data_IF_890649539606
#
_entry.id   IF_890649539606
#
_cell.length_a   1.000
_cell.length_b   1.000
_cell.length_c   1.000
_cell.angle_alpha   90.00
_cell.angle_beta   90.00
_cell.angle_gamma   90.00
#
_symmetry.space_group_name_H-M   'P 1'
#
loop_
_entity.id
_entity.type
_entity.pdbx_description
1 polymer ?
#
# COMPACT_ATOMS: atom_id res chain seq x y z
N UNK A 1 -23.74 16.54 -3.16
CA UNK A 1 -22.93 15.86 -2.03
C UNK A 1 -21.71 16.93 -2.08
N UNK A 2 -21.69 17.43 -0.91
CA UNK A 2 -20.71 17.96 -0.86
C UNK A 2 -19.31 16.91 -0.49
N UNK A 3 -17.87 17.38 -1.61
CA UNK A 3 -17.15 16.41 -1.14
C UNK A 3 -16.23 16.87 -0.37
N UNK A 4 -15.79 16.11 1.11
CA UNK A 4 -15.20 15.86 2.30
C UNK A 4 -13.78 16.02 1.71
N UNK A 5 -12.92 16.58 1.35
CA UNK A 5 -11.39 16.53 0.73
C UNK A 5 -10.49 15.95 2.34
N UNK A 6 -10.47 15.40 2.67
CA UNK A 6 -9.80 14.33 3.93
C UNK A 6 -8.24 14.33 3.01
N UNK A 7 -7.18 14.77 4.16
CA UNK A 7 -5.61 14.41 3.15
C UNK A 7 -4.85 13.32 3.60
N UNK A 8 -3.93 12.42 3.38
CA UNK A 8 -3.49 11.24 3.54
C UNK A 8 -3.71 11.06 4.98
N UNK A 9 -3.23 11.17 6.12
CA UNK A 9 -3.28 10.81 7.13
C UNK A 9 -4.94 10.86 7.87
N UNK A 10 -5.74 11.52 7.69
CA UNK A 10 -7.26 11.55 7.70
C UNK A 10 -7.86 10.12 7.42
N UNK A 11 -7.20 9.77 6.41
CA UNK A 11 -7.55 8.23 5.18
C UNK A 11 -7.09 6.79 6.14
N UNK A 12 -5.91 6.96 6.51
CA UNK A 12 -4.95 6.46 7.08
C UNK A 12 -5.57 6.11 8.46
N UNK A 13 -5.81 6.82 9.55
CA UNK A 13 -6.49 6.81 10.38
C UNK A 13 -8.16 6.24 10.54
N UNK A 14 -8.70 6.59 9.39
CA UNK A 14 -10.19 5.49 9.57
C UNK A 14 -10.20 4.58 8.60
N UNK A 15 -8.91 4.22 7.71
CA UNK A 15 -8.83 2.91 7.28
C UNK A 15 -8.50 1.94 8.68
N UNK A 16 -7.34 2.16 8.77
CA UNK A 16 -6.70 1.43 10.47
C UNK A 16 -7.82 1.01 11.20
N UNK A 17 -8.84 2.49 11.81
CA UNK A 17 -9.88 1.78 12.55
C UNK A 17 -11.08 0.68 12.12
N UNK A 18 -11.22 0.48 10.42
CA UNK A 18 -11.68 -0.03 9.92
C UNK A 18 -11.28 -1.77 9.88
N UNK A 19 -9.79 -1.54 9.87
CA UNK A 19 -9.68 -2.50 10.10
C UNK A 19 -9.14 -3.17 11.53
N UNK A 20 -9.36 -2.35 12.33
CA UNK A 20 -9.29 -3.06 13.58
C UNK A 20 -10.66 -3.52 14.38
N UNK A 21 -11.49 -2.71 13.54
CA UNK A 21 -13.25 -3.26 13.45
C UNK A 21 -13.38 -4.30 13.07
N UNK A 22 -12.60 -4.91 12.20
CA UNK A 22 -13.17 -5.86 11.40
C UNK A 22 -12.50 -7.24 12.52
N UNK A 23 -11.17 -6.98 12.44
CA UNK A 23 -10.46 -8.09 12.63
C UNK A 23 -10.98 -8.24 14.36
N UNK A 24 -10.68 -7.29 15.63
CA UNK A 24 -10.66 -7.34 16.68
C UNK A 24 -12.33 -6.97 17.05
N UNK A 25 -13.31 -6.82 16.32
CA UNK A 25 -14.26 -5.85 16.70
C UNK A 25 -14.81 -4.98 17.82
N UNK A 26 -13.50 -4.11 17.75
CA UNK A 26 -13.83 -3.08 18.98
C UNK A 26 -12.14 -2.25 18.79
N UNK A 27 -12.49 -0.90 18.50
CA UNK A 27 -10.84 0.06 18.27
C UNK A 27 -10.53 0.14 19.50
N UNK A 28 -9.19 0.46 19.92
CA UNK A 28 -8.81 0.83 21.02
C UNK A 28 -7.84 2.20 20.61
N UNK A 29 -7.62 2.77 21.77
CA UNK A 29 -6.89 3.88 21.42
C UNK A 29 -4.95 2.92 21.34
N UNK A 30 -4.85 2.35 22.11
CA UNK A 30 -3.64 1.35 22.07
C UNK A 30 -3.26 0.67 21.03
N UNK A 31 -4.59 -0.40 20.69
CA UNK A 31 -4.28 -1.17 18.79
C UNK A 31 -3.88 0.05 17.50
N UNK A 32 -4.51 1.38 17.89
CA UNK A 32 -4.37 1.95 16.68
C UNK A 32 -3.09 2.86 16.98
N UNK A 33 -2.49 3.43 17.88
CA UNK A 33 -0.99 3.68 18.48
C UNK A 33 0.12 2.83 17.54
N UNK A 34 -0.03 1.10 17.98
CA UNK A 34 0.61 0.55 17.25
C UNK A 34 0.66 0.19 16.18
N UNK A 35 -0.52 0.19 15.56
CA UNK A 35 -0.91 -0.14 13.84
C UNK A 35 -0.45 1.04 13.25
N UNK A 36 -0.49 2.07 13.83
CA UNK A 36 0.08 3.46 12.93
C UNK A 36 1.57 4.35 13.02
N UNK A 37 1.77 3.28 14.14
CA UNK A 37 3.43 3.63 14.43
C UNK A 37 3.72 5.01 15.43
N UNK A 38 2.48 5.58 15.90
CA UNK A 38 2.74 6.54 16.73
C UNK A 38 2.02 6.49 18.24
N UNK A 39 2.64 7.22 18.94
CA UNK A 39 2.08 7.55 20.31
C UNK A 39 0.93 7.58 20.41
N UNK A 40 0.35 6.96 21.98
CA UNK A 40 -0.86 7.45 21.98
C UNK A 40 -1.61 8.75 22.48
N UNK A 41 -0.94 9.38 23.27
CA UNK A 41 -1.79 10.76 22.68
C UNK A 41 -1.69 11.38 21.44
N UNK A 42 -0.65 11.58 20.33
CA UNK A 42 -0.97 11.95 18.90
C UNK A 42 -2.33 10.99 18.69
N UNK A 43 -2.53 9.76 18.50
CA UNK A 43 -4.09 9.02 18.38
C UNK A 43 -4.86 9.94 19.16
N UNK A 44 -4.96 10.42 20.29
CA UNK A 44 -6.11 10.88 21.18
C UNK A 44 -6.37 11.94 20.42
N UNK A 45 -5.23 13.17 20.11
CA UNK A 45 -5.36 14.32 19.28
C UNK A 45 -6.06 14.02 18.06
N UNK A 46 -5.73 13.15 17.40
CA UNK A 46 -6.45 12.67 16.12
C UNK A 46 -7.99 12.36 15.75
N UNK A 47 -8.22 11.47 17.07
CA UNK A 47 -9.91 11.47 17.23
C UNK A 47 -10.67 12.07 17.50
N UNK A 48 -9.86 13.08 18.28
CA UNK A 48 -10.39 14.58 18.90
C UNK A 48 -11.13 15.57 17.29
N UNK A 49 -10.00 15.47 16.12
CA UNK A 49 -9.94 16.32 14.69
C UNK A 49 -11.04 15.53 13.75
N UNK A 50 -10.76 13.98 14.10
CA UNK A 50 -11.89 13.71 13.29
C UNK A 50 -13.25 13.28 13.99
N UNK A 51 -13.29 13.19 15.12
CA UNK A 51 -14.79 13.59 15.64
C UNK A 51 -15.48 15.19 15.28
N UNK A 52 -14.65 16.24 15.27
CA UNK A 52 -14.91 17.88 14.97
C UNK A 52 -15.51 17.42 13.82
N UNK A 53 -14.91 16.51 12.95
CA UNK A 53 -15.64 16.37 11.37
C UNK A 53 -16.94 15.66 10.94
N UNK A 54 -17.48 14.71 12.25
CA UNK A 54 -17.92 13.96 11.94
C UNK A 54 -18.05 12.44 11.08
N UNK A 55 -16.97 12.10 11.57
CA UNK A 55 -15.84 10.81 11.24
C UNK A 55 -16.26 9.95 12.14
N UNK A 56 -16.02 9.82 13.09
CA UNK A 56 -15.81 9.51 14.37
C UNK A 56 -16.26 9.75 15.24
N UNK A 57 -17.04 8.67 16.23
CA UNK A 57 -17.51 8.82 17.58
C UNK A 57 -16.69 8.31 18.90
N UNK A 58 -15.65 9.64 18.95
CA UNK A 58 -14.89 9.42 20.07
C UNK A 58 -15.69 10.11 21.53
N UNK A 59 -15.63 9.34 22.73
CA UNK A 59 -16.04 9.48 23.63
C UNK A 59 -14.79 8.81 24.59
N UNK A 60 -14.26 10.05 25.79
CA UNK A 60 -13.34 9.38 26.65
C UNK A 60 -13.52 8.19 27.36
N UNK A 61 -12.62 7.25 27.57
CA UNK A 61 -13.08 6.11 28.40
C UNK A 61 -14.43 5.81 28.25
N UNK A 62 -15.51 5.66 26.65
CA UNK A 62 -16.43 5.16 26.28
C UNK A 62 -15.93 4.46 24.96
N UNK A 63 -14.96 4.45 24.76
CA UNK A 63 -14.19 3.43 22.70
C UNK A 63 -14.01 4.74 22.46
N UNK A 64 -13.69 3.80 20.60
CA UNK A 64 -13.71 4.66 19.62
C UNK A 64 -14.85 4.18 19.05
N UNK A 65 -15.55 4.62 17.96
CA UNK A 65 -16.41 3.96 16.23
C UNK A 65 -16.28 5.06 15.65
N UNK A 66 -16.38 4.24 14.17
CA UNK A 66 -17.05 5.37 12.84
C UNK A 66 -18.08 5.45 13.06
N UNK A 67 -18.13 6.96 12.81
CA UNK A 67 -19.73 7.23 12.21
C UNK A 67 -20.41 6.68 10.78
N UNK A 68 -21.37 6.60 10.40
CA UNK A 68 -22.06 6.04 9.48
C UNK A 68 -21.00 6.93 8.13
N UNK A 69 -20.50 8.09 8.48
CA UNK A 69 -19.96 8.80 7.18
C UNK A 69 -18.49 8.74 7.13
N UNK A 70 -17.82 8.30 8.32
CA UNK A 70 -16.50 7.87 8.45
C UNK A 70 -16.39 6.32 7.95
N UNK A 71 -17.06 5.61 8.31
CA UNK A 71 -17.36 4.02 7.61
C UNK A 71 -17.23 3.79 6.76
N UNK A 72 -18.04 5.10 5.70
CA UNK A 72 -17.93 4.88 3.85
C UNK A 72 -16.68 6.01 3.28
N UNK A 73 -15.91 6.67 3.82
CA UNK A 73 -14.68 7.20 3.64
C UNK A 73 -13.77 5.80 3.80
N UNK A 74 -13.93 5.41 4.85
CA UNK A 74 -13.44 4.01 5.20
C UNK A 74 -12.92 2.79 4.44
N UNK A 75 -14.01 2.82 4.12
CA UNK A 75 -14.25 1.18 3.08
C UNK A 75 -14.09 1.44 1.35
N UNK A 76 -14.19 3.23 1.71
CA UNK A 76 -13.67 3.40 0.15
C UNK A 76 -12.21 3.48 -0.11
N UNK A 77 -11.23 4.16 1.05
CA UNK A 77 -9.54 3.45 1.09
C UNK A 77 -9.70 2.45 1.26
N UNK A 78 -9.89 1.49 2.02
CA UNK A 78 -9.64 -0.32 2.14
C UNK A 78 -9.86 -0.85 0.89
N UNK A 79 -10.85 -0.37 0.09
CA UNK A 79 -11.10 -0.82 -1.71
C UNK A 79 -10.13 -0.50 -2.31
N UNK A 80 -9.41 0.95 -1.88
CA UNK A 80 -8.11 1.17 -2.58
C UNK A 80 -6.94 0.27 -2.72
N UNK A 81 -6.86 -0.03 -1.17
CA UNK A 81 -5.87 -1.07 -0.92
C UNK A 81 -5.97 -2.18 -1.32
N UNK A 82 -7.02 -2.75 -1.23
CA UNK A 82 -7.53 -3.99 -1.45
C UNK A 82 -7.23 -4.64 -2.90
N UNK A 83 -7.76 -3.48 -3.38
CA UNK A 83 -7.75 -3.79 -4.75
C UNK A 83 -6.07 -3.67 -5.26
N UNK A 84 -4.91 -3.14 -4.98
CA UNK A 84 -4.04 -2.82 -5.37
C UNK A 84 -3.43 -3.89 -5.13
N UNK A 85 -3.33 -4.08 -4.01
CA UNK A 85 -2.58 -5.35 -2.96
C UNK A 85 -2.79 -6.55 -3.60
N UNK A 86 -4.18 -6.67 -3.88
CA UNK A 86 -4.38 -7.75 -4.99
C UNK A 86 -3.91 -8.35 -6.48
N UNK A 87 -3.86 -6.98 -7.11
CA UNK A 87 -3.02 -6.21 -8.63
C UNK A 87 -1.50 -6.98 -8.24
N UNK A 88 -1.16 -6.46 -7.11
CA UNK A 88 0.61 -6.87 -6.63
C UNK A 88 0.55 -8.32 -6.49
N UNK A 89 -0.33 -9.08 -5.82
CA UNK A 89 -0.34 -10.50 -6.02
C UNK A 89 -0.54 -11.12 -6.94
N UNK A 90 -1.13 -10.62 -7.64
CA UNK A 90 -1.59 -11.23 -9.22
C UNK A 90 0.14 -11.52 -9.80
N UNK A 91 0.94 -10.28 -10.06
CA UNK A 91 2.06 -10.37 -10.83
C UNK A 91 3.09 -10.93 -9.78
N UNK A 92 2.56 -11.91 -8.35
CA UNK A 92 3.59 -12.60 -8.10
C UNK A 92 4.62 -11.68 -6.45
N UNK A 93 3.83 -10.77 -6.08
CA UNK A 93 4.49 -10.17 -5.00
C UNK A 93 3.89 -10.77 -4.07
N UNK A 94 4.93 -11.05 -2.96
CA UNK A 94 5.00 -11.95 -1.36
C UNK A 94 3.78 -11.25 -1.01
N UNK A 95 2.45 -11.76 0.02
CA UNK A 95 1.58 -11.04 0.65
C UNK A 95 2.25 -9.65 1.70
N UNK A 96 3.01 -9.63 2.50
CA UNK A 96 3.61 -9.20 3.47
C UNK A 96 4.19 -7.83 2.87
N UNK A 97 4.93 -7.98 1.39
CA UNK A 97 5.28 -6.94 0.59
C UNK A 97 3.98 -5.96 -0.07
N UNK A 98 3.02 -7.12 -0.94
CA UNK A 98 2.14 -6.28 -1.31
C UNK A 98 1.74 -5.52 -0.23
N UNK A 99 0.93 -6.12 0.61
CA UNK A 99 -0.04 -5.26 1.77
C UNK A 99 1.07 -3.78 2.13
N UNK A 100 2.27 -3.94 2.37
CA UNK A 100 3.28 -2.39 2.63
C UNK A 100 2.63 -1.57 1.32
N UNK A 101 2.70 -2.23 0.18
CA UNK A 101 3.17 -1.00 -1.16
C UNK A 101 1.85 -1.08 -1.29
N UNK A 102 0.61 -1.42 -1.32
CA UNK A 102 -0.46 -0.99 -1.69
C UNK A 102 -1.03 -0.10 -0.51
N UNK A 103 -0.85 0.04 1.26
CA UNK A 103 -1.04 1.06 1.96
C UNK A 103 -0.54 2.51 1.58
N UNK A 104 0.74 2.00 0.81
CA UNK A 104 1.83 3.30 0.41
C UNK A 104 1.43 3.91 -1.32
N UNK A 105 0.77 3.13 -1.81
CA UNK A 105 0.52 3.41 -3.54
C UNK A 105 -1.47 3.94 -3.27
N UNK A 106 -2.12 3.42 -2.62
CA UNK A 106 -3.36 3.91 -2.63
C UNK A 106 -3.60 5.49 -2.17
N UNK A 107 -3.00 6.04 -1.43
CA UNK A 107 -3.16 7.69 -1.37
C UNK A 107 -2.85 8.44 -2.19
N UNK A 108 -1.85 7.72 -3.26
CA UNK A 108 -1.24 8.77 -4.71
C UNK A 108 -1.39 7.99 -5.64
N UNK A 109 -2.25 7.25 -5.86
CA UNK A 109 -2.57 6.49 -6.78
C UNK A 109 -4.12 7.55 -7.42
N UNK A 110 -3.98 7.70 -9.09
CA UNK A 110 -4.98 8.40 -9.47
C UNK A 110 -6.30 7.29 -9.53
N UNK A 111 -7.64 8.37 -9.89
CA UNK A 111 -8.81 7.14 -9.90
C UNK A 111 -8.91 6.02 -11.03
N UNK A 112 -8.37 6.66 -12.10
CA UNK A 112 -7.97 6.22 -13.64
C UNK A 112 -7.51 4.68 -13.22
N UNK A 113 -6.33 5.12 -12.81
CA UNK A 113 -5.54 4.03 -12.77
C UNK A 113 -6.44 2.77 -12.03
N UNK A 114 -6.78 3.35 -10.53
CA UNK A 114 -7.27 2.40 -9.99
C UNK A 114 -8.66 1.54 -10.81
N UNK A 115 -9.36 2.37 -11.37
CA UNK A 115 -10.29 2.11 -12.01
C UNK A 115 -10.00 1.00 -13.06
N UNK A 116 -9.10 1.33 -14.08
CA UNK A 116 -8.15 0.34 -14.63
C UNK A 116 -7.82 -0.99 -13.94
N UNK A 117 -6.69 -0.76 -12.92
CA UNK A 117 -6.48 -2.30 -12.18
C UNK A 117 -7.69 -3.09 -12.24
N UNK A 118 -8.80 -2.27 -11.16
CA UNK A 118 -10.34 -2.96 -10.60
C UNK A 118 -10.86 -3.85 -11.79
N UNK A 119 -10.68 -3.13 -13.20
CA UNK A 119 -11.40 -4.12 -14.65
C UNK A 119 -10.70 -4.96 -14.68
N UNK A 120 -8.92 -4.99 -14.26
CA UNK A 120 -7.96 -6.03 -14.93
C UNK A 120 -8.22 -7.08 -13.98
N UNK A 121 -8.45 -7.10 -12.69
CA UNK A 121 -8.46 -7.94 -12.20
C UNK A 121 -10.09 -8.60 -11.97
N UNK A 122 -11.30 -8.03 -12.40
CA UNK A 122 -12.49 -8.60 -12.85
C UNK A 122 -12.04 -9.31 -14.05
N UNK A 123 -11.53 -9.11 -15.21
CA UNK A 123 -11.28 -9.43 -16.13
C UNK A 123 -10.42 -11.07 -16.14
N UNK A 124 -9.44 -10.93 -15.44
CA UNK A 124 -8.70 -11.98 -15.04
C UNK A 124 -9.51 -12.83 -14.27
N UNK A 125 -10.14 -12.55 -13.07
CA UNK A 125 -10.94 -13.38 -12.04
C UNK A 125 -12.23 -14.31 -12.98
N UNK A 126 -13.05 -13.41 -13.94
CA UNK A 126 -13.99 -13.83 -14.89
C UNK A 126 -13.74 -14.81 -16.15
N UNK A 127 -12.53 -14.52 -16.14
CA UNK A 127 -11.77 -15.61 -17.19
C UNK A 127 -12.57 -16.71 -17.30
N UNK A 128 -12.81 -17.45 -18.38
CA UNK A 128 -13.58 -18.54 -18.30
C UNK A 128 -11.93 -19.76 -17.80
N UNK A 129 -12.10 -21.36 -17.46
CA UNK A 129 -11.30 -21.63 -17.30
C UNK A 129 -9.69 -21.41 -15.98
N UNK A 130 -8.80 -22.23 -16.18
CA UNK A 130 -7.49 -21.84 -14.96
C UNK A 130 -7.14 -20.26 -15.58
N UNK A 131 -5.95 -19.47 -14.53
CA UNK A 131 -5.15 -18.18 -14.91
C UNK A 131 -4.88 -18.06 -16.42
N UNK A 132 -5.67 -16.88 -16.68
CA UNK A 132 -5.33 -16.36 -18.40
C UNK A 132 -3.65 -16.85 -18.76
N UNK A 133 -3.68 -17.42 -19.64
CA UNK A 133 -2.33 -17.94 -20.67
C UNK A 133 -0.96 -17.21 -20.32
N UNK A 134 -1.12 -15.69 -20.44
CA UNK A 134 -0.68 -14.37 -20.30
C UNK A 134 0.09 -14.04 -18.70
N UNK A 135 -1.17 -14.55 -17.67
CA UNK A 135 -0.22 -14.78 -16.27
C UNK A 135 0.30 -16.02 -15.66
N UNK A 136 -0.46 -16.94 -16.00
CA UNK A 136 0.74 -18.11 -16.15
C UNK A 136 2.13 -18.00 -16.64
N UNK A 137 2.17 -17.88 -18.32
CA UNK A 137 3.25 -17.57 -18.90
C UNK A 137 4.17 -16.47 -18.06
N UNK A 138 3.62 -15.31 -17.54
CA UNK A 138 4.47 -14.42 -16.92
C UNK A 138 5.09 -14.86 -15.28
N UNK A 139 4.16 -15.43 -15.13
CA UNK A 139 4.67 -16.38 -13.44
C UNK A 139 5.85 -17.39 -14.01
N UNK A 140 5.45 -18.13 -14.98
CA UNK A 140 6.81 -19.58 -15.16
C UNK A 140 7.77 -17.70 -15.78
N UNK A 141 7.98 -16.97 -16.35
CA UNK A 141 9.16 -16.22 -16.56
C UNK A 141 9.57 -15.65 -15.36
N UNK A 142 8.71 -15.35 -14.46
CA UNK A 142 9.94 -14.81 -13.50
C UNK A 142 10.22 -15.80 -12.46
N UNK A 143 9.79 -16.97 -12.04
CA UNK A 143 10.68 -18.34 -11.83
C UNK A 143 12.06 -18.47 -12.50
N UNK A 144 11.27 -19.44 -13.69
CA UNK A 144 12.56 -19.76 -14.78
C UNK A 144 13.36 -18.96 -15.30
N UNK A 145 12.99 -17.77 -15.49
CA UNK A 145 14.02 -16.56 -16.49
C UNK A 145 13.73 -17.19 -17.80
N UNK A 146 12.71 -17.62 -18.11
CA UNK A 146 12.45 -18.30 -19.67
C UNK A 146 11.26 -18.11 -20.09
N UNK A 147 11.37 -17.96 -21.49
CA UNK A 147 9.89 -17.92 -22.09
C UNK A 147 9.29 -19.34 -21.76
N UNK A 148 8.24 -19.43 -21.33
CA UNK A 148 7.33 -20.51 -21.59
C UNK A 148 7.34 -21.66 -22.82
N UNK A 149 7.58 -22.68 -22.71
CA UNK A 149 7.76 -23.80 -24.12
C UNK A 149 6.30 -23.56 -25.23
N UNK A 150 5.28 -23.30 -24.34
CA UNK A 150 4.46 -22.71 -25.17
C UNK A 150 3.79 -21.70 -25.47
N UNK A 151 5.06 -20.69 -25.28
CA UNK A 151 4.61 -19.22 -25.54
C UNK A 151 4.51 -18.78 -27.03
N UNK A 152 3.74 -18.17 -27.96
CA UNK A 152 3.98 -17.76 -28.97
C UNK A 152 4.72 -16.73 -29.71
N UNK A 153 4.83 -15.75 -28.15
CA UNK A 153 5.73 -14.50 -28.04
C UNK A 153 7.39 -15.29 -28.07
N UNK A 154 7.57 -16.21 -28.04
CA UNK A 154 8.88 -16.98 -28.26
C UNK A 154 9.79 -16.03 -29.65
N UNK A 155 10.63 -15.33 -29.13
CA UNK A 155 11.20 -14.70 -30.42
C UNK A 155 12.56 -15.24 -30.34
N UNK A 156 13.22 -16.06 -30.75
CA UNK A 156 14.32 -16.52 -31.36
C UNK A 156 15.36 -15.65 -30.95
N UNK A 157 15.86 -15.62 -29.83
CA UNK A 157 16.92 -14.24 -29.33
C UNK A 157 16.82 -14.08 -28.29
N UNK A 158 18.10 -14.31 -27.08
CA UNK A 158 18.39 -14.23 -25.73
C UNK A 158 18.53 -12.57 -25.54
N UNK A 159 17.55 -12.17 -25.02
CA UNK A 159 17.90 -10.91 -24.42
C UNK A 159 18.47 -10.84 -23.18
N UNK A 160 20.48 -10.90 -23.90
CA UNK A 160 21.53 -10.69 -23.10
C UNK A 160 21.18 -9.18 -22.50
N UNK A 161 20.99 -9.42 -21.15
CA UNK A 161 20.97 -7.88 -20.17
C UNK A 161 21.67 -8.19 -18.85
N UNK A 162 23.25 -7.88 -18.80
CA UNK A 162 23.86 -7.58 -17.58
C UNK A 162 22.82 -7.27 -16.67
N UNK A 163 22.62 -7.75 -15.69
CA UNK A 163 21.78 -7.66 -14.15
C UNK A 163 23.14 -5.97 -13.49
N UNK A 164 23.10 -4.84 -14.63
CA UNK A 164 23.43 -3.86 -13.69
C UNK A 164 22.11 -3.71 -12.99
N UNK A 165 22.04 -3.72 -11.24
CA UNK A 165 21.59 -3.33 -10.49
C UNK A 165 21.78 -1.78 -10.98
N UNK A 166 20.77 -1.40 -11.64
CA UNK A 166 20.41 0.46 -11.57
C UNK A 166 20.06 1.11 -10.28
N UNK A 167 21.12 1.19 -9.42
CA UNK A 167 20.82 2.32 -8.40
C UNK A 167 20.25 3.52 -8.80
N UNK A 168 18.49 3.40 -9.15
CA UNK A 168 18.10 4.47 -9.24
C UNK A 168 17.89 5.65 -8.01
N UNK A 169 18.60 6.38 -7.85
CA UNK A 169 18.96 7.61 -7.24
C UNK A 169 17.35 8.06 -7.82
N UNK A 170 16.21 8.43 -7.27
CA UNK A 170 15.38 9.25 -7.58
C UNK A 170 15.45 10.65 -7.88
N UNK A 171 14.24 10.67 -9.23
CA UNK A 171 14.78 11.79 -9.77
C UNK A 171 14.16 12.97 -9.36
N UNK A 172 13.19 12.84 -8.51
CA UNK A 172 12.68 14.17 -7.91
C UNK A 172 13.08 14.85 -7.17
N UNK A 173 13.72 16.24 -7.32
CA UNK A 173 14.36 17.42 -6.22
C UNK A 173 13.82 17.01 -4.61
N UNK A 174 12.58 16.61 -4.78
CA UNK A 174 12.63 15.93 -3.00
C UNK A 174 13.09 15.68 -2.33
N UNK A 175 13.88 14.73 -2.56
CA UNK A 175 14.64 13.56 -1.70
C UNK A 175 15.98 13.82 -1.68
N UNK A 176 16.61 15.02 -2.21
CA UNK A 176 18.11 15.68 -1.56
C UNK A 176 18.14 15.98 -0.23
N UNK A 177 17.03 16.48 0.50
CA UNK A 177 17.50 17.19 1.48
C UNK A 177 17.59 16.55 2.72
N UNK A 178 17.90 15.33 2.74
CA UNK A 178 18.63 14.45 3.89
C UNK A 178 19.92 13.52 3.55
N UNK A 179 20.67 13.97 3.30
CA UNK A 179 22.10 13.05 3.78
C UNK A 179 22.69 13.70 4.95
N UNK A 180 23.30 13.40 5.91
CA UNK A 180 23.98 13.09 7.08
C UNK A 180 25.69 13.90 6.77
N UNK A 181 25.63 14.95 7.36
CA UNK A 181 27.42 14.87 7.15
C UNK A 181 28.33 13.90 7.70
N UNK A 182 29.56 13.53 6.78
CA UNK A 182 29.85 12.36 7.17
C UNK A 182 31.00 12.63 8.59
N UNK A 183 31.11 11.76 9.40
CA UNK A 183 31.38 11.95 10.67
C UNK A 183 33.21 11.43 10.46
N UNK A 184 34.42 12.74 10.59
CA UNK A 184 35.65 12.43 10.57
C UNK A 184 35.85 11.34 11.18
N UNK A 185 36.59 9.96 10.51
CA UNK A 185 37.24 9.20 11.02
C UNK A 185 38.63 9.57 11.59
N UNK A 186 39.34 10.14 12.54
CA UNK A 186 40.74 9.84 12.51
C UNK A 186 41.37 8.60 12.83
N UNK A 187 42.48 8.44 11.55
CA UNK A 187 43.31 7.33 12.14
C UNK A 187 44.16 7.01 13.32
N UNK A 188 44.59 5.97 13.91
CA UNK A 188 45.09 5.38 14.65
C UNK A 188 46.43 5.17 14.20
N UNK A 189 47.55 5.97 14.81
CA UNK A 189 49.06 5.81 14.68
C UNK A 189 48.93 4.47 15.42
N UNK A 190 50.15 3.92 15.27
CA UNK A 190 50.94 2.37 16.03
C UNK A 190 51.53 3.03 17.27
N UNK A 191 51.84 2.01 18.17
CA UNK A 191 53.17 1.60 17.97
C UNK A 191 53.59 0.09 17.15
#
# INVERSE_FOLDING_TARGET
MQQLKLNRREEEYLEAMLFLEKSKGKIRVKDLAERLGVKPPTVVEFLEKLAKKGLVDYKKHSGVSLTPLGRRVAEEVYKRHLAIKKFLMMLGVPEDIAERDACYIEHGISDESLRLITLFIEFVENCPGDLPRFLRHFRYYVEKRVWPPDCPHRREGRIEREDKVVSSACPSPVCLAAAPSPRNTKRPSGP
#
